data_IF_599124879465
#
_entry.id   IF_599124879465
#
_cell.length_a   1.000
_cell.length_b   1.000
_cell.length_c   1.000
_cell.angle_alpha   90.00
_cell.angle_beta   90.00
_cell.angle_gamma   90.00
#
_symmetry.space_group_name_H-M   'P 1'
#
loop_
_entity.id
_entity.type
_entity.pdbx_description
1 polymer ?
#
# COMPACT_ATOMS: atom_id res chain seq x y z
N UNK A 1 11.43 -50.85 5.56
CA UNK A 1 10.60 -50.88 5.14
C UNK A 1 10.76 -49.95 3.93
N UNK A 2 10.89 -50.62 2.73
CA UNK A 2 11.14 -49.94 1.37
C UNK A 2 9.59 -49.80 1.07
N UNK A 3 8.91 -48.24 0.39
CA UNK A 3 8.21 -48.38 0.01
C UNK A 3 8.21 -47.57 -1.32
N UNK A 4 8.64 -47.68 -2.44
CA UNK A 4 8.30 -46.88 -3.79
C UNK A 4 7.22 -47.30 -4.57
N UNK A 5 6.88 -46.31 -4.95
CA UNK A 5 5.33 -45.97 -6.20
C UNK A 5 5.45 -44.75 -6.73
N UNK A 6 5.96 -44.11 -7.54
CA UNK A 6 5.67 -44.94 -9.09
C UNK A 6 5.13 -43.45 -9.36
N UNK A 7 6.18 -42.73 -11.06
CA UNK A 7 5.86 -42.06 -11.67
C UNK A 7 4.43 -42.10 -12.35
N UNK A 8 3.65 -41.33 -12.38
CA UNK A 8 2.52 -41.07 -14.06
C UNK A 8 2.65 -39.47 -15.03
N UNK A 9 3.27 -39.84 -15.98
CA UNK A 9 3.73 -39.61 -17.06
C UNK A 9 2.17 -39.20 -17.92
N UNK A 10 1.53 -38.08 -17.79
CA UNK A 10 0.28 -38.19 -19.35
C UNK A 10 0.79 -37.01 -20.12
N UNK A 11 1.15 -37.42 -21.20
CA UNK A 11 1.15 -36.52 -22.77
C UNK A 11 0.45 -36.97 -23.83
N UNK A 12 0.06 -35.38 -24.16
CA UNK A 12 -1.06 -35.56 -24.90
C UNK A 12 -1.63 -34.37 -25.49
N UNK A 13 -1.50 -33.54 -26.44
CA UNK A 13 -1.76 -33.32 -27.44
C UNK A 13 -1.97 -32.09 -28.44
N UNK A 14 -0.95 -31.50 -29.21
CA UNK A 14 -1.69 -30.81 -30.12
C UNK A 14 -2.68 -30.33 -30.86
N UNK A 15 -3.21 -29.27 -31.10
CA UNK A 15 -4.14 -29.39 -32.73
C UNK A 15 -3.98 -27.60 -32.73
N UNK A 16 -3.72 -28.01 -33.95
CA UNK A 16 -3.51 -26.64 -35.08
C UNK A 16 -4.52 -26.53 -35.66
N UNK A 17 -5.11 -25.24 -35.78
CA UNK A 17 -6.20 -24.83 -36.88
C UNK A 17 -6.14 -23.21 -37.55
N UNK A 18 -5.83 -23.27 -38.59
CA UNK A 18 -5.38 -22.26 -39.22
C UNK A 18 -6.32 -22.29 -40.43
N UNK A 19 -7.32 -21.07 -40.37
CA UNK A 19 -8.17 -20.62 -41.47
C UNK A 19 -8.40 -19.20 -41.82
N UNK A 20 -8.04 -17.99 -42.08
CA UNK A 20 -7.82 -17.75 -43.57
C UNK A 20 -9.26 -16.80 -44.06
N UNK A 21 -9.23 -15.93 -44.35
CA UNK A 21 -9.53 -15.59 -45.66
C UNK A 21 -9.94 -13.97 -45.48
N UNK A 22 -8.79 -13.07 -46.67
CA UNK A 22 -9.12 -11.63 -47.06
C UNK A 22 -10.25 -11.28 -47.85
N UNK A 23 -10.89 -10.11 -47.90
CA UNK A 23 -11.47 -9.69 -48.77
C UNK A 23 -11.59 -7.90 -48.37
N UNK A 24 -11.68 -6.95 -49.21
CA UNK A 24 -11.44 -6.56 -50.25
C UNK A 24 -11.17 -5.49 -50.55
N UNK A 25 -10.59 -4.17 -51.42
CA UNK A 25 -11.27 -2.91 -51.88
C UNK A 25 -11.96 -2.32 -52.04
N UNK A 26 -12.58 -1.21 -51.83
CA UNK A 26 -13.57 -0.22 -52.55
C UNK A 26 -12.58 1.01 -52.48
N UNK A 27 -11.86 1.67 -53.63
CA UNK A 27 -12.14 2.97 -53.66
C UNK A 27 -13.66 3.68 -54.07
N UNK A 28 -13.26 5.07 -53.34
CA UNK A 28 -14.21 5.71 -53.80
C UNK A 28 -13.94 7.60 -53.56
N UNK A 29 -13.44 8.20 -55.16
CA UNK A 29 -12.64 8.83 -54.37
C UNK A 29 -13.73 10.39 -55.10
N UNK A 30 -14.26 11.38 -54.26
CA UNK A 30 -15.06 12.50 -54.97
C UNK A 30 -14.27 14.07 -54.09
N UNK A 31 -14.47 14.81 -55.73
CA UNK A 31 -13.44 15.81 -55.42
C UNK A 31 -14.34 17.13 -54.69
N UNK A 32 -13.79 18.01 -54.17
CA UNK A 32 -14.13 19.71 -53.56
C UNK A 32 -15.07 20.07 -54.24
N UNK A 33 -15.81 21.09 -53.41
CA UNK A 33 -15.71 22.17 -53.51
C UNK A 33 -15.04 23.01 -52.45
N UNK A 34 -13.92 24.22 -52.60
CA UNK A 34 -13.23 25.16 -51.87
C UNK A 34 -14.65 26.46 -51.31
N UNK A 35 -14.71 26.55 -50.41
CA UNK A 35 -15.46 27.63 -49.77
C UNK A 35 -14.27 27.81 -48.78
N UNK A 36 -13.69 29.38 -49.09
CA UNK A 36 -13.21 30.65 -48.25
C UNK A 36 -13.99 30.58 -46.79
N UNK A 37 -13.34 30.64 -45.97
CA UNK A 37 -14.14 30.77 -44.41
C UNK A 37 -12.85 31.54 -43.76
N UNK A 38 -13.15 32.93 -43.46
CA UNK A 38 -12.83 33.76 -42.62
C UNK A 38 -11.82 33.28 -41.45
N UNK A 39 -10.84 33.95 -41.17
CA UNK A 39 -10.52 33.51 -40.02
C UNK A 39 -11.28 33.97 -38.48
N UNK A 40 -11.38 33.02 -37.71
CA UNK A 40 -12.12 33.68 -36.45
C UNK A 40 -11.00 34.14 -35.61
N UNK A 41 -11.47 35.16 -34.92
CA UNK A 41 -10.81 36.20 -33.82
C UNK A 41 -10.39 35.06 -32.32
N UNK A 42 -9.33 36.17 -31.79
CA UNK A 42 -9.10 35.60 -30.44
C UNK A 42 -10.39 35.43 -29.48
N UNK A 43 -10.64 34.14 -29.63
CA UNK A 43 -11.47 33.80 -28.06
C UNK A 43 -10.23 33.65 -26.89
N UNK A 44 -10.90 34.39 -26.29
CA UNK A 44 -10.65 34.81 -24.90
C UNK A 44 -11.59 33.58 -24.22
N UNK A 45 -10.50 32.51 -23.90
CA UNK A 45 -11.05 31.52 -23.12
C UNK A 45 -11.14 32.20 -21.71
N UNK A 46 -12.22 31.51 -21.37
CA UNK A 46 -12.94 32.28 -19.58
C UNK A 46 -11.78 31.38 -18.97
N UNK A 47 -10.97 31.94 -17.76
CA UNK A 47 -10.88 31.66 -16.37
C UNK A 47 -10.59 30.27 -15.81
N UNK A 48 -10.39 29.35 -16.21
CA UNK A 48 -10.28 28.11 -15.91
C UNK A 48 -10.04 28.54 -14.18
N UNK A 49 -11.25 28.82 -13.42
CA UNK A 49 -11.18 28.62 -12.11
C UNK A 49 -10.85 27.45 -11.75
N UNK A 50 -9.55 26.90 -11.30
CA UNK A 50 -9.08 25.92 -10.40
C UNK A 50 -9.57 26.45 -8.98
N UNK A 51 -10.99 25.38 -8.55
CA UNK A 51 -11.46 25.29 -7.37
C UNK A 51 -10.44 24.88 -6.39
N UNK A 52 -9.31 25.05 -6.21
CA UNK A 52 -8.34 24.90 -5.14
C UNK A 52 -9.49 24.17 -4.10
N UNK A 53 -9.64 23.07 -3.95
CA UNK A 53 -10.34 22.36 -2.60
C UNK A 53 -9.28 22.27 -1.80
N UNK A 54 -9.74 23.25 -0.47
CA UNK A 54 -8.87 23.27 0.45
C UNK A 54 -9.21 22.04 1.06
N UNK A 55 -8.66 21.04 1.40
CA UNK A 55 -8.67 19.73 1.52
C UNK A 55 -8.60 19.86 3.05
N UNK A 56 -9.24 19.18 4.13
CA UNK A 56 -9.35 19.68 5.37
C UNK A 56 -8.26 18.47 5.63
N UNK A 57 -6.94 19.02 6.66
CA UNK A 57 -6.06 18.03 7.22
C UNK A 57 -6.99 17.03 7.44
N UNK A 58 -6.68 15.78 8.23
CA UNK A 58 -7.62 14.50 8.60
C UNK A 58 -7.00 15.04 10.18
N UNK A 59 -8.43 14.09 11.16
CA UNK A 59 -8.31 14.45 12.41
C UNK A 59 -6.95 13.71 13.14
N UNK A 60 -6.03 14.16 13.91
CA UNK A 60 -5.26 13.62 14.41
C UNK A 60 -3.97 13.97 13.55
N UNK A 61 -3.80 14.64 12.54
CA UNK A 61 -3.13 14.58 11.73
C UNK A 61 -1.91 15.63 12.20
N UNK A 62 -0.96 15.73 12.24
CA UNK A 62 0.54 16.38 13.00
C UNK A 62 1.20 17.21 11.76
N UNK A 63 0.77 18.56 11.81
CA UNK A 63 1.22 19.81 11.12
C UNK A 63 2.39 19.50 10.01
N UNK A 64 2.74 19.79 9.25
CA UNK A 64 4.32 19.32 8.87
C UNK A 64 5.57 20.11 9.41
N UNK A 65 5.39 21.48 10.04
CA UNK A 65 6.15 22.29 10.85
C UNK A 65 6.53 21.69 12.20
N UNK A 66 5.59 20.83 12.94
CA UNK A 66 5.58 20.26 14.45
C UNK A 66 5.91 18.48 14.12
N UNK A 67 5.83 17.93 13.37
CA UNK A 67 6.17 16.88 13.30
C UNK A 67 7.78 16.43 13.78
N UNK A 68 7.53 15.48 14.51
CA UNK A 68 9.21 15.29 15.38
C UNK A 68 9.87 14.25 14.46
N UNK A 69 10.72 14.26 14.71
CA UNK A 69 11.38 12.57 13.53
C UNK A 69 10.80 11.12 14.50
N UNK A 70 10.38 10.24 13.60
CA UNK A 70 10.15 8.83 14.50
C UNK A 70 11.55 8.52 14.78
N UNK A 71 11.27 7.84 15.71
CA UNK A 71 12.57 6.89 16.52
C UNK A 71 13.38 5.57 15.31
N UNK A 72 14.31 5.28 15.36
CA UNK A 72 14.90 3.87 14.77
C UNK A 72 13.67 2.82 15.09
N UNK A 73 13.65 2.20 13.77
CA UNK A 73 13.12 1.10 13.90
C UNK A 73 13.90 0.09 13.13
N UNK A 74 14.81 -0.64 13.74
CA UNK A 74 15.54 -1.83 13.47
C UNK A 74 15.29 -3.37 13.93
N UNK A 75 14.37 -4.20 13.22
CA UNK A 75 14.27 -5.25 13.82
C UNK A 75 14.07 -6.99 12.10
N UNK A 76 13.76 -7.86 13.42
CA UNK A 76 13.97 -9.04 11.76
C UNK A 76 12.16 -9.37 11.42
N UNK A 77 11.96 -9.47 10.42
CA UNK A 77 11.01 -10.34 9.90
C UNK A 77 10.62 -11.31 10.01
N UNK A 78 9.65 -11.91 10.41
CA UNK A 78 9.42 -13.31 10.24
C UNK A 78 9.41 -14.37 9.19
N UNK A 79 9.72 -13.59 8.69
CA UNK A 79 10.79 -14.41 6.94
C UNK A 79 12.28 -14.74 7.19
N UNK A 80 12.74 -13.63 7.94
CA UNK A 80 14.38 -13.68 8.28
C UNK A 80 14.73 -12.41 7.74
N UNK A 81 14.39 -11.64 7.08
CA UNK A 81 14.72 -10.18 6.67
C UNK A 81 14.63 -9.50 7.56
N UNK A 82 15.59 -8.65 7.58
CA UNK A 82 16.25 -7.02 8.26
C UNK A 82 15.14 -5.78 7.55
N UNK A 83 14.21 -5.29 8.55
CA UNK A 83 13.51 -3.78 8.28
C UNK A 83 14.35 -3.27 8.81
N UNK A 84 14.32 -2.07 7.87
CA UNK A 84 15.21 -0.85 8.76
C UNK A 84 14.42 0.40 8.35
N UNK A 85 13.73 1.28 8.93
CA UNK A 85 13.13 2.49 8.73
C UNK A 85 13.86 3.33 7.65
N UNK A 86 15.14 3.24 8.26
CA UNK A 86 15.99 4.63 7.81
C UNK A 86 16.54 4.23 6.26
N UNK A 87 16.39 2.73 5.42
CA UNK A 87 16.29 2.43 4.37
C UNK A 87 15.03 2.77 3.29
N UNK A 88 13.98 3.04 3.91
CA UNK A 88 12.79 3.30 3.39
C UNK A 88 12.64 5.05 3.43
N UNK A 89 13.42 5.77 3.38
CA UNK A 89 13.26 7.40 3.83
C UNK A 89 13.25 7.85 1.88
N UNK A 90 12.29 9.04 1.51
CA UNK A 90 11.57 9.07 0.59
C UNK A 90 10.30 8.25 0.09
N UNK A 91 9.74 7.65 1.11
CA UNK A 91 8.19 6.74 1.21
C UNK A 91 8.12 6.90 2.26
N UNK A 92 6.39 7.43 2.68
CA UNK A 92 5.78 7.22 3.58
C UNK A 92 5.78 5.53 4.42
N UNK A 93 5.65 5.48 5.68
CA UNK A 93 5.63 4.66 6.18
C UNK A 93 4.30 4.26 7.50
N UNK A 94 3.92 3.07 7.45
CA UNK A 94 2.99 3.15 8.17
C UNK A 94 3.45 1.77 9.60
N UNK A 95 3.72 2.16 10.13
CA UNK A 95 4.26 0.91 11.72
C UNK A 95 2.83 1.30 12.01
N UNK A 96 2.33 -0.92 12.68
CA UNK A 96 1.29 -1.18 13.63
C UNK A 96 2.34 -1.73 14.52
N UNK A 97 1.85 -1.87 15.47
CA UNK A 97 2.42 -2.56 16.63
C UNK A 97 1.55 -3.11 17.28
N UNK A 98 1.37 -4.54 17.09
CA UNK A 98 0.68 -5.45 17.23
C UNK A 98 0.71 -6.62 18.07
N UNK A 99 -0.40 -7.60 18.45
CA UNK A 99 -0.10 -9.06 18.99
C UNK A 99 -0.94 -9.65 18.17
N UNK A 100 -0.51 -11.20 17.82
CA UNK A 100 -1.24 -12.13 17.29
C UNK A 100 -2.87 -12.43 17.86
N UNK A 101 -2.36 -12.38 19.53
CA UNK A 101 -3.63 -13.27 20.13
C UNK A 101 -4.50 -11.60 21.03
N UNK A 102 -3.96 -10.49 20.42
CA UNK A 102 -4.98 -9.68 20.28
C UNK A 102 -5.82 -9.31 19.55
N UNK A 103 -7.17 -9.39 20.81
CA UNK A 103 -8.42 -9.21 20.09
C UNK A 103 -8.75 -8.32 19.01
N UNK A 104 -8.37 -7.19 19.56
CA UNK A 104 -8.69 -5.45 18.63
C UNK A 104 -7.84 -5.71 17.70
N UNK A 105 -6.60 -6.26 18.04
CA UNK A 105 -5.27 -5.94 16.67
C UNK A 105 -6.26 -7.02 15.36
N UNK A 106 -6.63 -8.25 16.00
CA UNK A 106 -7.24 -9.00 14.75
C UNK A 106 -8.77 -8.87 14.23
N UNK A 107 -9.49 -7.53 14.86
CA UNK A 107 -10.66 -6.73 14.67
C UNK A 107 -10.43 -6.18 13.29
N UNK A 108 -9.39 -5.19 13.72
CA UNK A 108 -8.56 -4.26 12.54
C UNK A 108 -7.21 -4.69 11.59
N UNK A 109 -7.31 -5.84 11.29
CA UNK A 109 -6.36 -6.35 10.36
C UNK A 109 -6.94 -6.96 9.02
N UNK A 110 -7.61 -6.90 8.65
CA UNK A 110 -8.57 -7.31 7.53
C UNK A 110 -8.66 -5.59 6.80
N UNK A 111 -9.08 -4.43 7.01
CA UNK A 111 -8.78 -2.79 7.15
C UNK A 111 -7.51 -2.82 6.78
N UNK A 112 -6.82 -2.95 7.87
CA UNK A 112 -5.22 -2.38 7.15
C UNK A 112 -4.73 -3.45 6.41
N UNK A 113 -4.85 -4.47 6.32
CA UNK A 113 -4.51 -5.64 4.81
C UNK A 113 -5.33 -4.95 3.74
N UNK A 114 -6.28 -4.65 3.10
CA UNK A 114 -7.10 -3.82 2.35
C UNK A 114 -6.54 -2.36 2.34
N UNK A 115 -6.39 -1.43 3.01
CA UNK A 115 -5.79 0.04 3.09
C UNK A 115 -4.28 -0.32 2.32
N UNK A 116 -3.43 -1.69 2.75
CA UNK A 116 -2.14 -1.48 2.53
C UNK A 116 -1.72 -2.13 1.07
N UNK A 117 -2.97 -2.74 0.66
CA UNK A 117 -2.80 -3.17 -0.89
C UNK A 117 -2.85 -1.92 -1.89
N UNK A 118 -4.74 -0.86 -1.47
CA UNK A 118 -4.68 0.27 -2.28
C UNK A 118 -2.91 1.24 -2.18
N UNK A 119 -2.66 0.87 -1.58
CA UNK A 119 -1.36 1.89 -1.17
C UNK A 119 0.16 1.17 -1.64
N UNK A 120 -0.31 0.51 -1.85
CA UNK A 120 1.34 -1.02 -2.06
C UNK A 120 2.63 -0.14 -2.86
N UNK A 121 2.47 0.92 -3.78
CA UNK A 121 3.17 1.38 -4.79
C UNK A 121 3.81 3.03 -3.59
N UNK A 122 3.17 3.41 -2.84
CA UNK A 122 3.07 5.19 -2.51
C UNK A 122 3.71 4.67 -0.82
N UNK A 123 3.21 3.78 -0.15
CA UNK A 123 2.98 3.55 1.05
C UNK A 123 3.88 2.30 1.52
N UNK A 124 4.80 2.33 2.41
CA UNK A 124 5.62 0.80 3.20
C UNK A 124 4.75 0.61 4.55
N UNK A 125 4.35 -0.47 4.53
CA UNK A 125 3.94 -0.94 5.97
C UNK A 125 4.81 -2.01 6.26
N UNK A 126 4.71 -1.83 8.02
CA UNK A 126 5.02 -2.77 8.87
C UNK A 126 4.59 -3.21 9.82
N UNK A 127 4.38 -4.05 10.71
CA UNK A 127 3.79 -4.74 11.55
C UNK A 127 4.86 -5.24 12.93
N UNK A 128 4.89 -5.16 13.81
CA UNK A 128 5.99 -5.20 14.82
C UNK A 128 5.35 -6.01 15.99
N UNK A 129 5.51 -7.05 16.29
CA UNK A 129 4.79 -7.55 17.25
C UNK A 129 6.46 -7.78 18.64
N UNK A 130 6.22 -7.78 19.59
CA UNK A 130 7.34 -7.58 21.04
C UNK A 130 6.80 -9.63 21.84
N UNK A 131 5.60 -9.82 21.70
CA UNK A 131 5.66 -11.13 22.32
C UNK A 131 5.26 -12.62 20.97
N UNK A 132 5.27 -12.41 20.14
CA UNK A 132 4.82 -13.59 19.15
C UNK A 132 6.22 -14.17 18.82
N UNK A 133 5.93 -15.86 18.88
CA UNK A 133 6.99 -16.57 18.19
C UNK A 133 7.31 -16.52 16.71
N UNK A 134 8.30 -16.36 16.30
CA UNK A 134 8.32 -16.69 14.56
C UNK A 134 6.75 -17.39 14.43
N UNK A 135 6.46 -18.52 14.68
CA UNK A 135 5.60 -19.53 14.46
C UNK A 135 4.26 -19.04 14.43
N UNK A 136 3.89 -17.97 15.43
CA UNK A 136 2.40 -17.43 15.25
C UNK A 136 2.44 -16.01 14.85
N UNK A 137 3.74 -15.34 14.87
CA UNK A 137 3.66 -14.01 13.67
C UNK A 137 3.06 -14.82 12.47
N UNK A 138 4.02 -15.80 11.71
CA UNK A 138 3.75 -16.54 9.83
C UNK A 138 2.11 -17.12 10.24
N UNK A 139 1.66 -17.66 11.26
CA UNK A 139 0.38 -17.77 11.01
C UNK A 139 -0.48 -16.85 10.71
N UNK A 140 -0.50 -15.74 11.80
CA UNK A 140 -1.04 -14.35 11.71
C UNK A 140 -0.92 -13.46 10.12
N UNK A 141 0.18 -13.81 9.79
CA UNK A 141 0.53 -13.13 8.38
C UNK A 141 -0.32 -13.95 7.31
N UNK A 142 -0.54 -15.81 7.28
CA UNK A 142 -1.34 -16.19 6.57
C UNK A 142 -2.50 -16.11 6.55
N UNK A 143 -2.99 -16.26 8.00
CA UNK A 143 -4.53 -16.23 8.51
C UNK A 143 -5.08 -14.79 7.74
N UNK A 144 -4.17 -13.46 7.65
CA UNK A 144 -5.34 -12.15 7.40
C UNK A 144 -4.51 -11.95 5.60
N UNK A 145 -3.71 -12.80 5.42
CA UNK A 145 -3.05 -12.68 3.80
C UNK A 145 -2.30 -11.36 3.81
N UNK A 146 -1.89 -11.10 4.69
CA UNK A 146 -0.70 -10.24 4.56
C UNK A 146 0.17 -9.94 4.15
N UNK A 147 0.49 -9.07 3.07
CA UNK A 147 1.43 -9.42 1.66
C UNK A 147 2.92 -8.23 2.51
N UNK A 148 2.63 -7.23 3.60
CA UNK A 148 3.69 -6.67 4.04
C UNK A 148 4.55 -7.19 5.15
N UNK A 149 5.97 -6.48 5.56
CA UNK A 149 6.44 -7.69 6.22
C UNK A 149 6.23 -7.33 8.08
N UNK A 150 5.52 -8.36 8.69
CA UNK A 150 5.65 -8.63 10.22
C UNK A 150 6.51 -8.87 10.66
N UNK A 151 7.19 -8.33 11.53
CA UNK A 151 9.03 -8.87 12.47
C UNK A 151 8.62 -8.83 14.35
N UNK A 152 9.77 -9.38 14.30
CA UNK A 152 9.97 -9.70 15.98
C UNK A 152 10.63 -8.50 16.67
N UNK A 153 10.11 -7.66 17.40
CA UNK A 153 11.21 -7.32 18.80
C UNK A 153 11.08 -7.42 20.10
N UNK A 154 11.56 -8.83 20.04
CA UNK A 154 11.43 -9.84 20.96
C UNK A 154 12.14 -9.02 22.49
N UNK A 155 13.07 -7.91 21.97
CA UNK A 155 13.47 -7.25 23.39
C UNK A 155 12.99 -6.30 23.94
N UNK A 156 11.74 -5.40 23.31
CA UNK A 156 11.13 -4.95 23.42
C UNK A 156 11.64 -3.49 23.52
N UNK A 157 12.36 -3.23 22.87
CA UNK A 157 13.76 -2.03 22.86
C UNK A 157 12.93 -1.15 21.36
N UNK A 158 12.15 -1.34 20.52
CA UNK A 158 11.06 -0.91 19.84
C UNK A 158 9.99 -0.30 20.48
N UNK A 159 9.21 -1.49 20.66
CA UNK A 159 7.84 -0.48 21.19
C UNK A 159 8.52 0.31 22.52
N UNK A 160 9.41 0.41 23.15
CA UNK A 160 10.02 1.42 24.56
C UNK A 160 10.25 2.62 23.64
N UNK A 161 11.10 2.16 22.53
CA UNK A 161 11.53 3.67 22.00
C UNK A 161 10.18 4.69 21.09
N UNK A 162 9.56 3.55 20.64
CA UNK A 162 8.48 4.67 20.12
C UNK A 162 7.21 4.91 20.69
N UNK A 163 7.53 5.01 22.54
CA UNK A 163 6.09 4.53 23.32
C UNK A 163 5.39 4.13 23.42
N UNK A 164 4.88 2.72 23.26
CA UNK A 164 3.76 1.91 22.85
C UNK A 164 3.86 1.35 24.38
N UNK A 165 2.94 1.50 24.88
CA UNK A 165 2.52 0.66 26.10
C UNK A 165 1.55 -0.34 26.48
N UNK A 166 0.92 -0.36 25.32
CA UNK A 166 -0.14 -1.63 24.90
C UNK A 166 -0.36 -1.47 23.42
N UNK A 167 -1.26 -2.88 22.56
CA UNK A 167 -1.55 -3.04 21.47
C UNK A 167 -2.95 -2.56 21.58
N UNK A 168 -3.45 -2.27 20.02
CA UNK A 168 -2.77 -1.71 18.97
C UNK A 168 -2.34 -0.41 18.52
N UNK A 169 -1.04 0.09 18.31
CA UNK A 169 -0.69 1.59 18.32
C UNK A 169 -0.53 1.36 16.76
N UNK A 170 -1.10 2.63 15.80
CA UNK A 170 -0.72 2.67 14.64
C UNK A 170 0.13 4.04 14.10
N UNK A 171 1.60 4.30 13.97
CA UNK A 171 1.83 5.58 13.43
C UNK A 171 2.10 5.38 11.87
N UNK A 172 1.94 6.34 11.39
CA UNK A 172 2.51 7.14 10.07
C UNK A 172 3.24 8.15 10.01
N UNK A 173 4.82 7.71 9.59
CA UNK A 173 5.65 8.16 9.19
C UNK A 173 5.78 9.47 8.28
N UNK A 174 6.20 10.64 7.77
CA UNK A 174 6.52 11.24 6.41
C UNK A 174 7.39 10.37 5.64
N UNK A 175 7.45 10.83 4.60
CA UNK A 175 8.78 11.06 3.52
C UNK A 175 9.90 11.02 4.23
N UNK A 176 9.63 12.60 5.40
CA UNK A 176 11.07 12.50 5.72
C UNK A 176 11.64 12.04 6.81
N UNK A 177 10.40 10.68 7.36
CA UNK A 177 10.73 10.12 8.02
C UNK A 177 10.32 11.15 9.62
N UNK A 178 9.29 12.12 9.66
CA UNK A 178 8.86 12.31 10.65
C UNK A 178 7.42 12.01 11.07
N UNK A 179 7.05 11.84 12.40
CA UNK A 179 5.66 11.30 12.56
C UNK A 179 4.61 12.17 12.31
N UNK A 180 3.65 11.82 11.45
CA UNK A 180 2.79 12.56 10.80
C UNK A 180 0.97 12.28 11.35
N UNK A 181 0.83 11.33 11.89
CA UNK A 181 0.06 10.47 12.80
C UNK A 181 0.41 9.46 13.59
N UNK A 182 -0.50 8.98 14.73
CA UNK A 182 -0.56 8.20 16.14
C UNK A 182 -1.95 8.05 16.12
N UNK A 183 -1.89 6.92 16.29
CA UNK A 183 -3.53 6.27 16.99
C UNK A 183 -3.52 5.48 17.98
N UNK A 184 -3.50 5.15 19.04
CA UNK A 184 -3.48 4.13 19.82
C UNK A 184 -5.21 3.84 20.57
N UNK A 185 -4.89 2.54 19.87
CA UNK A 185 -6.30 1.64 19.73
C UNK A 185 -6.44 1.24 18.55
N UNK A 186 -7.66 0.63 18.27
CA UNK A 186 -7.89 -0.15 17.06
C UNK A 186 -8.64 0.66 16.10
N UNK A 187 -8.06 0.47 14.94
CA UNK A 187 -8.82 1.31 13.64
C UNK A 187 -9.89 0.80 13.27
N UNK A 188 -11.00 1.66 12.62
CA UNK A 188 -12.21 1.59 12.06
C UNK A 188 -11.93 1.60 10.83
N UNK A 189 -12.62 0.71 9.66
CA UNK A 189 -12.30 0.55 8.35
C UNK A 189 -12.53 2.01 7.91
N UNK A 190 -11.20 2.13 6.59
CA UNK A 190 -11.66 3.48 6.20
C UNK A 190 -10.61 4.86 6.94
N UNK A 191 -10.67 4.31 8.37
CA UNK A 191 -10.24 5.20 9.06
C UNK A 191 -8.55 6.08 8.54
N UNK A 192 -7.99 4.96 8.35
CA UNK A 192 -6.77 5.38 7.55
C UNK A 192 -6.24 5.99 6.55
N UNK A 193 -7.42 5.80 5.83
CA UNK A 193 -7.26 6.17 4.32
C UNK A 193 -6.88 7.68 4.13
N UNK A 194 -7.70 8.58 4.42
CA UNK A 194 -7.40 10.31 4.64
C UNK A 194 -6.23 10.30 4.83
N UNK A 195 -5.44 9.98 5.89
CA UNK A 195 -4.67 10.17 6.48
C UNK A 195 -3.19 9.84 5.40
N UNK A 196 -3.47 8.66 4.73
CA UNK A 196 -2.42 8.05 3.91
C UNK A 196 -2.44 9.17 2.30
N UNK A 197 -3.81 9.34 1.79
CA UNK A 197 -4.07 10.43 0.94
C UNK A 197 -3.40 12.01 0.95
N UNK A 198 -3.06 12.31 2.71
CA UNK A 198 -2.73 13.55 2.54
C UNK A 198 -1.35 13.03 2.99
N UNK A 199 -0.99 12.22 3.22
CA UNK A 199 0.73 12.18 3.16
C UNK A 199 1.52 11.83 2.37
N UNK A 200 0.87 11.03 1.20
CA UNK A 200 1.67 10.70 -0.06
C UNK A 200 1.66 12.27 -1.08
N UNK A 201 0.69 13.02 -0.55
CA UNK A 201 0.53 14.26 -1.72
C UNK A 201 1.79 15.56 -0.94
N UNK A 202 2.44 15.46 0.01
CA UNK A 202 3.12 16.22 0.62
C UNK A 202 4.17 16.00 1.09
#
# INVERSE_FOLDING_TARGET
MRHRFAFFAVLAALVLTAAGCAGDASSGQAAAPATTAAAPGPTTAPPTTHTETTRHAPEGLVPTGRREPAPGLRVTAFDGREIDLARWKGQPVVVNFFESWCVVCRAEQDALTEVSRRFEDQVRFVGVSNNDTVSEGRKYQREFEIHYPLANDSSGRTWAAWGVPYQPVTVVVDQRGRIAWRFDGGLEPGQLDPVLEYVVEV
#
